data_IF_882266735180
#
_entry.id   IF_882266735180
#
_cell.length_a   1.000
_cell.length_b   1.000
_cell.length_c   1.000
_cell.angle_alpha   90.00
_cell.angle_beta   90.00
_cell.angle_gamma   90.00
#
_symmetry.space_group_name_H-M   'P 1'
#
loop_
_entity.id
_entity.type
_entity.pdbx_description
1 polymer ?
#
# COMPACT_ATOMS: atom_id res chain seq x y z
N UNK A 1 3.20 -9.28 9.93
CA UNK A 1 3.77 -9.50 8.75
C UNK A 1 4.71 -8.12 8.69
N UNK A 2 5.81 -8.43 8.17
CA UNK A 2 7.12 -6.97 8.69
C UNK A 2 8.25 -6.77 7.10
N UNK A 3 7.69 -7.03 5.90
CA UNK A 3 8.69 -6.75 4.70
C UNK A 3 8.76 -5.86 4.40
N UNK A 4 7.68 -4.56 4.19
CA UNK A 4 7.82 -3.33 4.19
C UNK A 4 8.50 -2.33 4.92
N UNK A 5 8.58 -2.79 6.22
CA UNK A 5 9.03 -1.73 7.54
C UNK A 5 10.65 -2.05 7.20
N UNK A 6 10.54 -3.75 7.09
CA UNK A 6 12.58 -3.65 7.32
C UNK A 6 12.73 -3.44 5.89
N UNK A 7 12.28 -3.37 4.46
CA UNK A 7 12.52 -2.74 3.52
C UNK A 7 13.09 -0.82 4.06
N UNK A 8 11.99 -0.47 4.36
CA UNK A 8 12.13 1.11 4.98
C UNK A 8 13.57 0.91 5.95
N UNK A 9 14.08 -0.12 6.85
CA UNK A 9 15.12 -0.15 8.17
C UNK A 9 16.44 -0.30 7.14
N UNK A 10 16.39 -1.13 6.45
CA UNK A 10 17.14 -1.79 5.36
C UNK A 10 18.02 -0.25 4.40
N UNK A 11 16.84 0.51 4.00
CA UNK A 11 17.40 1.55 3.29
C UNK A 11 17.53 2.77 4.23
N UNK A 12 17.30 3.11 5.39
CA UNK A 12 17.29 4.19 6.12
C UNK A 12 19.23 3.61 6.81
N UNK A 13 19.19 2.33 6.77
CA UNK A 13 20.32 2.14 7.02
C UNK A 13 21.83 2.24 6.15
N UNK A 14 21.57 2.79 5.19
CA UNK A 14 22.73 2.96 3.93
C UNK A 14 22.66 2.42 2.33
N UNK A 15 21.54 2.65 1.81
CA UNK A 15 21.64 2.21 0.74
C UNK A 15 21.00 3.67 0.20
N UNK A 16 21.98 4.14 -0.83
CA UNK A 16 21.73 5.59 -1.48
C UNK A 16 21.00 5.94 -2.22
N UNK A 17 19.68 5.73 -1.38
CA UNK A 17 18.68 6.51 -1.87
C UNK A 17 17.78 7.71 -1.04
N UNK A 18 18.21 8.58 -1.59
CA UNK A 18 17.86 9.77 -0.08
C UNK A 18 15.98 10.24 -0.62
N UNK A 19 15.36 9.81 0.37
CA UNK A 19 14.05 10.16 0.51
C UNK A 19 13.74 11.32 1.55
N UNK A 20 13.60 12.26 0.42
CA UNK A 20 12.80 13.46 0.52
C UNK A 20 11.20 13.23 1.16
N UNK A 21 11.11 12.95 2.45
CA UNK A 21 9.75 13.04 2.96
C UNK A 21 8.81 11.76 3.71
N UNK A 22 8.91 11.29 2.18
CA UNK A 22 7.84 10.24 2.03
C UNK A 22 8.40 8.79 0.81
N UNK A 23 8.32 7.62 2.11
CA UNK A 23 8.34 6.18 1.46
C UNK A 23 8.02 5.71 0.49
N UNK A 24 7.74 5.76 -0.83
CA UNK A 24 7.05 4.88 -1.37
C UNK A 24 8.40 3.51 -1.65
N UNK A 25 7.13 2.29 -1.51
CA UNK A 25 8.04 0.98 -1.50
C UNK A 25 8.06 0.87 -2.76
N UNK A 26 7.32 1.40 -3.76
CA UNK A 26 7.35 1.38 -5.49
C UNK A 26 8.75 1.47 -5.97
N UNK A 27 9.62 2.34 -5.61
CA UNK A 27 10.59 2.89 -6.00
C UNK A 27 11.74 2.15 -5.69
N UNK A 28 11.57 0.73 -4.67
CA UNK A 28 12.68 0.35 -4.25
C UNK A 28 12.48 -1.58 -4.64
N UNK A 29 11.37 -1.59 -4.93
CA UNK A 29 10.42 -2.99 -5.08
C UNK A 29 10.09 -3.20 -6.34
N UNK A 30 10.44 -3.82 -7.19
CA UNK A 30 9.53 -4.38 -8.66
C UNK A 30 8.70 -5.33 -8.11
N UNK A 31 8.39 -4.95 -9.16
CA UNK A 31 6.51 -6.02 -9.15
C UNK A 31 7.08 -7.82 -8.88
N UNK A 32 8.40 -8.30 -9.81
CA UNK A 32 9.02 -9.46 -8.95
C UNK A 32 9.24 -9.64 -7.71
N UNK A 33 9.68 -8.72 -7.02
CA UNK A 33 10.21 -8.53 -5.10
C UNK A 33 8.61 -8.65 -4.92
N UNK A 34 7.58 -7.88 -5.24
CA UNK A 34 6.05 -7.85 -4.53
C UNK A 34 5.77 -9.49 -4.68
N UNK A 35 6.01 -9.82 -6.13
CA UNK A 35 5.31 -11.04 -5.68
C UNK A 35 5.77 -12.18 -4.90
N UNK A 36 7.18 -12.25 -5.16
CA UNK A 36 7.72 -13.34 -4.56
C UNK A 36 7.15 -12.78 -2.55
N UNK A 37 7.13 -11.74 -2.35
CA UNK A 37 7.20 -11.28 -0.94
C UNK A 37 5.84 -11.35 -0.94
N UNK A 38 4.67 -11.66 -1.55
CA UNK A 38 3.10 -12.30 -1.31
C UNK A 38 2.94 -13.64 -1.32
N UNK A 39 3.93 -14.43 -2.31
CA UNK A 39 3.66 -15.69 -1.68
C UNK A 39 4.94 -16.25 -0.88
N UNK A 40 5.65 -15.89 -0.77
CA UNK A 40 6.51 -15.99 1.06
C UNK A 40 6.14 -15.76 2.10
N UNK A 41 4.57 -14.29 2.52
CA UNK A 41 3.93 -14.19 3.12
C UNK A 41 2.40 -14.67 3.47
N UNK A 42 1.89 -15.35 1.84
CA UNK A 42 0.64 -16.01 2.02
C UNK A 42 -0.34 -14.47 1.92
N UNK A 43 0.36 -13.17 2.02
CA UNK A 43 -0.67 -12.24 1.84
C UNK A 43 -1.17 -12.02 0.17
N UNK A 44 -2.09 -11.24 -0.31
CA UNK A 44 -2.17 -10.75 -1.62
C UNK A 44 -1.26 -9.47 -1.69
N UNK A 45 -0.93 -9.15 -2.78
CA UNK A 45 -0.14 -8.61 -3.36
C UNK A 45 -0.82 -7.29 -3.80
N UNK A 46 -0.31 -6.06 -3.46
CA UNK A 46 -0.94 -4.98 -3.86
C UNK A 46 -1.71 -5.12 -5.57
N UNK A 47 -2.46 -4.38 -5.83
CA UNK A 47 -2.56 -4.46 -7.08
C UNK A 47 -1.83 -3.54 -7.23
N UNK A 48 -1.31 -3.44 -8.56
CA UNK A 48 -0.54 -2.68 -9.75
C UNK A 48 -2.07 -2.01 -10.48
N UNK A 49 -2.06 -1.43 -11.46
CA UNK A 49 -2.73 -0.34 -12.12
C UNK A 49 -2.37 -1.58 -13.57
N UNK A 50 -4.00 -1.46 -13.95
CA UNK A 50 -4.03 -3.03 -15.55
C UNK A 50 -4.21 -1.48 -16.41
N UNK A 51 -4.60 -1.66 -17.62
CA UNK A 51 -3.87 -0.76 -18.63
C UNK A 51 -5.58 -0.46 -19.36
N UNK A 52 -5.71 1.07 -19.01
CA UNK A 52 -7.22 1.83 -18.95
C UNK A 52 -7.27 2.24 -20.51
N UNK A 53 -6.29 1.56 -21.53
CA UNK A 53 -6.34 2.38 -23.18
C UNK A 53 -7.76 1.71 -23.69
N UNK A 54 -8.45 1.10 -23.40
CA UNK A 54 -9.91 0.54 -23.61
C UNK A 54 -10.85 1.08 -23.49
N UNK A 55 -10.55 2.83 -24.09
CA UNK A 55 -11.25 3.76 -24.09
C UNK A 55 -13.11 3.65 -24.01
N UNK A 56 -12.99 2.70 -25.42
CA UNK A 56 -14.11 2.75 -26.02
C UNK A 56 -15.40 1.59 -24.76
N UNK A 57 -14.29 0.40 -24.28
CA UNK A 57 -15.27 -0.18 -23.00
C UNK A 57 -15.66 1.16 -21.97
N UNK A 58 -14.56 1.39 -21.02
CA UNK A 58 -14.60 2.19 -19.96
C UNK A 58 -15.31 3.51 -19.89
N UNK A 59 -15.64 4.16 -21.33
CA UNK A 59 -16.64 4.68 -21.51
C UNK A 59 -18.47 4.73 -21.49
N UNK A 60 -18.37 2.79 -21.59
CA UNK A 60 -19.68 2.62 -21.54
C UNK A 60 -19.85 1.20 -20.34
N UNK A 61 -18.67 1.59 -20.07
CA UNK A 61 -19.01 0.11 -18.77
C UNK A 61 -18.11 0.77 -17.71
N UNK A 62 -18.72 0.05 -16.52
CA UNK A 62 -17.80 0.16 -14.92
C UNK A 62 -16.89 -1.42 -15.34
N UNK A 63 -15.91 -1.19 -14.72
CA UNK A 63 -15.06 -2.53 -14.37
C UNK A 63 -15.75 -2.74 -13.39
N UNK A 64 -15.81 -4.71 -12.90
CA UNK A 64 -16.22 -4.97 -11.71
C UNK A 64 -15.36 -4.78 -10.13
N UNK A 65 -14.61 -4.16 -10.40
CA UNK A 65 -12.79 -3.99 -9.63
C UNK A 65 -13.57 -2.38 -9.01
N UNK A 66 -13.68 -1.78 -10.41
CA UNK A 66 -13.78 -0.30 -10.38
C UNK A 66 -12.33 0.12 -10.59
N UNK A 67 -11.55 -0.50 -11.02
CA UNK A 67 -10.86 0.11 -11.91
C UNK A 67 -10.97 0.68 -13.25
N UNK A 68 -9.98 1.91 -13.37
CA UNK A 68 -10.36 3.05 -14.40
C UNK A 68 -11.33 3.98 -14.21
N UNK A 69 -11.99 3.93 -13.28
CA UNK A 69 -13.20 5.05 -12.96
C UNK A 69 -12.47 6.41 -13.14
N UNK A 70 -11.21 6.47 -12.93
CA UNK A 70 -10.32 7.45 -12.68
C UNK A 70 -9.08 7.19 -13.76
N UNK A 71 -8.91 8.01 -14.89
CA UNK A 71 -8.18 7.55 -15.94
C UNK A 71 -6.99 8.70 -15.65
N UNK A 72 -6.52 9.51 -14.81
CA UNK A 72 -5.36 9.75 -14.21
C UNK A 72 -4.92 9.09 -13.23
N UNK A 73 -5.95 8.53 -12.27
CA UNK A 73 -5.41 7.46 -11.32
C UNK A 73 -5.91 6.20 -11.23
N UNK A 74 -6.18 4.85 -12.17
CA UNK A 74 -7.04 4.06 -12.17
C UNK A 74 -7.32 3.31 -10.96
N UNK A 75 -6.91 3.46 -9.84
CA UNK A 75 -6.81 2.41 -8.70
C UNK A 75 -7.54 3.94 -7.63
N UNK A 76 -8.17 4.90 -7.86
CA UNK A 76 -9.03 5.58 -7.24
C UNK A 76 -10.35 5.22 -6.50
N UNK A 77 -10.59 4.60 -5.72
CA UNK A 77 -11.72 3.63 -5.27
C UNK A 77 -12.07 2.25 -5.93
N UNK A 78 -10.88 1.88 -6.17
CA UNK A 78 -11.01 0.60 -6.84
C UNK A 78 -10.60 -0.66 -5.83
N UNK A 79 -11.55 -1.74 -5.48
CA UNK A 79 -11.89 -3.22 -4.42
C UNK A 79 -10.61 -3.43 -4.35
N UNK A 80 -10.27 -3.98 -3.46
CA UNK A 80 -9.23 -4.56 -2.58
C UNK A 80 -8.16 -3.32 -2.83
N UNK A 81 -8.46 -2.25 -2.73
CA UNK A 81 -7.35 -1.09 -2.01
C UNK A 81 -7.48 -0.89 -0.63
N UNK A 82 -6.15 -0.30 -0.37
CA UNK A 82 -6.14 0.34 1.56
C UNK A 82 -6.93 1.30 1.38
N UNK A 83 -8.19 1.82 2.44
CA UNK A 83 -8.57 3.01 2.59
C UNK A 83 -7.84 4.00 2.79
N UNK A 84 -7.76 5.27 2.13
CA UNK A 84 -7.28 6.79 2.73
C UNK A 84 -7.44 7.04 3.66
N UNK A 85 -6.26 7.52 4.54
CA UNK A 85 -6.54 8.20 6.04
C UNK A 85 -6.31 9.66 5.73
N UNK A 86 -7.38 10.31 6.26
CA UNK A 86 -7.35 11.87 6.03
C UNK A 86 -6.43 12.39 7.52
N UNK A 87 -5.94 11.34 8.55
CA UNK A 87 -5.42 11.60 9.60
C UNK A 87 -4.34 10.70 9.57
N UNK A 88 -3.33 10.99 10.56
CA UNK A 88 -2.03 10.30 10.75
C UNK A 88 -3.00 8.88 11.62
N UNK A 89 -2.72 7.17 11.71
CA UNK A 89 -3.40 6.31 12.33
C UNK A 89 -2.69 6.48 13.40
N UNK A 90 -3.71 6.27 14.62
CA UNK A 90 -3.14 5.96 16.12
C UNK A 90 -3.00 4.39 16.53
N UNK A 91 -2.26 3.52 16.37
CA UNK A 91 -2.19 2.36 16.94
C UNK A 91 -1.11 2.61 18.26
N UNK A 92 -1.59 1.70 19.00
CA UNK A 92 -0.88 1.44 20.57
C UNK A 92 0.72 1.01 20.59
N UNK A 93 1.57 0.38 19.65
CA UNK A 93 2.65 0.77 19.35
C UNK A 93 2.79 1.06 17.74
N UNK A 94 1.96 2.25 17.52
CA UNK A 94 2.41 3.37 16.53
C UNK A 94 2.32 2.20 14.83
N UNK A 95 1.86 0.92 15.28
CA UNK A 95 2.31 0.04 13.60
C UNK A 95 0.44 -0.88 13.22
N UNK A 96 0.32 -1.27 14.32
CA UNK A 96 -0.83 -2.49 14.06
C UNK A 96 -1.58 -2.91 14.96
N UNK A 97 -0.82 -2.58 16.23
CA UNK A 97 -1.90 -3.07 17.32
C UNK A 97 -2.83 -1.86 17.65
N UNK A 98 -3.97 -2.20 18.32
CA UNK A 98 -5.43 -1.50 18.97
C UNK A 98 -5.30 -1.32 19.95
N UNK A 99 -5.70 0.44 20.21
CA UNK A 99 -5.50 1.44 21.25
C UNK A 99 -6.04 0.17 22.21
N UNK A 100 -5.51 0.16 23.86
CA UNK A 100 -5.95 -0.45 24.21
C UNK A 100 -5.92 -2.03 24.37
N UNK A 101 -4.63 -2.50 24.03
CA UNK A 101 -4.31 -3.90 23.76
C UNK A 101 -3.52 -4.55 24.75
N UNK A 102 -2.97 -3.40 26.08
CA UNK A 102 -2.36 -3.44 26.50
C UNK A 102 -2.82 -2.93 27.97
N UNK A 103 -3.62 -3.87 29.20
CA UNK A 103 -4.67 -3.32 29.96
C UNK A 103 -3.79 -2.51 30.66
N UNK A 104 -2.48 -2.07 31.03
CA UNK A 104 -1.52 -1.20 32.35
C UNK A 104 -1.42 0.17 31.40
N UNK A 105 -1.46 0.36 30.23
CA UNK A 105 -0.97 1.59 29.42
C UNK A 105 -2.20 2.72 29.26
N UNK A 106 -2.02 3.76 29.98
CA UNK A 106 -2.30 4.60 30.04
C UNK A 106 -2.17 5.80 29.33
N UNK A 107 -3.35 6.13 28.34
CA UNK A 107 -3.38 7.15 27.29
C UNK A 107 -4.06 8.55 27.85
N UNK A 108 -3.07 9.57 27.54
CA UNK A 108 -3.04 10.51 27.72
C UNK A 108 -3.84 11.37 26.00
#
# INVERSE_FOLDING_TARGET
DRTLVKVREMVKSGRNVSFADDFDYKDILSKEHLDMIADLSGCMSHRRTDNCTDICYHRKYRSITGICNNFQNPLWGASLTSFQRLLKPRYDDGFGTPVGWEKTRLYN
#
